data_IF_170498756550
#
_entry.id   IF_170498756550
#
_cell.length_a   1.000
_cell.length_b   1.000
_cell.length_c   1.000
_cell.angle_alpha   90.00
_cell.angle_beta   90.00
_cell.angle_gamma   90.00
#
_symmetry.space_group_name_H-M   'P 1'
#
loop_
_entity.id
_entity.type
_entity.pdbx_description
1 polymer ?
#
# COMPACT_ATOMS: atom_id res chain seq x y z
N UNK A 1 -57.18 15.69 0.22
CA UNK A 1 -56.22 15.98 -1.00
C UNK A 1 -54.82 15.78 0.07
N UNK A 2 -53.64 15.41 -0.36
CA UNK A 2 -52.38 15.97 -0.14
C UNK A 2 -52.02 14.50 0.35
N UNK A 3 -51.45 13.77 -0.45
CA UNK A 3 -49.72 12.90 -0.25
C UNK A 3 -49.43 12.45 -1.28
N UNK A 4 -48.23 13.24 -1.77
CA UNK A 4 -47.48 13.31 -3.11
C UNK A 4 -46.71 11.28 -2.68
N UNK A 5 -46.71 10.54 -3.44
CA UNK A 5 -46.32 9.40 -3.50
C UNK A 5 -44.16 9.94 -4.45
N UNK A 6 -43.77 10.02 -3.54
CA UNK A 6 -42.07 10.22 -3.63
C UNK A 6 -41.68 8.97 -4.15
N UNK A 7 -41.21 8.70 -5.36
CA UNK A 7 -41.17 7.29 -5.60
C UNK A 7 -39.17 7.19 -5.59
N UNK A 8 -39.06 7.12 -4.37
CA UNK A 8 -37.39 6.83 -3.71
C UNK A 8 -37.11 5.76 -4.26
N UNK A 9 -35.85 5.79 -5.13
CA UNK A 9 -35.53 4.42 -5.81
C UNK A 9 -34.19 4.49 -4.49
N UNK A 10 -34.95 3.50 -3.65
CA UNK A 10 -34.53 2.65 -2.81
C UNK A 10 -33.35 1.51 -3.19
N UNK A 11 -31.92 1.57 -2.88
CA UNK A 11 -31.00 0.64 -3.37
C UNK A 11 -31.66 -0.54 -2.45
N UNK A 12 -31.47 -1.77 -3.39
CA UNK A 12 -31.65 -3.00 -2.88
C UNK A 12 -31.00 -3.67 -1.54
N UNK A 13 -30.10 -2.78 -0.92
CA UNK A 13 -29.12 -3.27 0.29
C UNK A 13 -30.18 -2.75 1.67
N UNK A 14 -30.79 -2.03 1.57
CA UNK A 14 -31.98 -1.70 2.74
C UNK A 14 -33.20 -2.77 2.48
N UNK A 15 -33.75 -3.82 1.44
CA UNK A 15 -34.43 -4.51 1.28
C UNK A 15 -34.13 -5.80 1.95
N UNK A 16 -32.85 -6.08 2.77
CA UNK A 16 -32.67 -6.87 3.23
C UNK A 16 -32.18 -8.50 2.26
N UNK A 17 -32.16 -8.14 1.56
CA UNK A 17 -31.88 -9.54 0.30
C UNK A 17 -30.34 -10.02 0.49
N UNK A 18 -29.67 -10.93 0.55
CA UNK A 18 -28.41 -10.97 0.41
C UNK A 18 -27.45 -10.96 -0.83
N UNK A 19 -26.57 -10.76 -1.22
CA UNK A 19 -26.28 -10.28 -2.32
C UNK A 19 -25.84 -12.30 -2.58
N UNK A 20 -26.50 -12.26 -3.80
CA UNK A 20 -26.49 -13.56 -4.75
C UNK A 20 -24.71 -13.89 -5.24
N UNK A 21 -23.77 -14.75 -4.39
CA UNK A 21 -22.39 -15.39 -4.61
C UNK A 21 -23.15 -16.17 -5.33
N UNK A 22 -22.31 -16.55 -6.88
CA UNK A 22 -22.71 -17.57 -7.45
C UNK A 22 -21.79 -18.60 -7.37
N UNK A 23 -22.46 -19.82 -7.44
CA UNK A 23 -22.11 -21.47 -6.93
C UNK A 23 -20.48 -21.16 -7.08
N UNK A 24 -20.04 -21.37 -5.73
CA UNK A 24 -18.29 -21.81 -5.52
C UNK A 24 -18.00 -23.41 -6.47
N UNK A 25 -17.33 -23.63 -7.14
CA UNK A 25 -17.08 -24.62 -7.81
C UNK A 25 -16.62 -25.95 -6.14
N UNK A 26 -16.91 -27.01 -6.08
CA UNK A 26 -16.62 -27.39 -5.42
C UNK A 26 -15.31 -28.02 -5.34
N UNK A 27 -14.09 -28.16 -4.50
CA UNK A 27 -12.73 -28.84 -4.56
C UNK A 27 -13.34 -30.29 -4.60
N UNK A 28 -12.47 -30.84 -5.92
CA UNK A 28 -12.69 -31.88 -6.14
C UNK A 28 -10.77 -32.72 -5.52
N UNK A 29 -10.93 -33.45 -4.69
CA UNK A 29 -10.19 -33.93 -3.80
C UNK A 29 -9.14 -34.95 -4.75
N UNK A 30 -8.00 -34.27 -5.56
CA UNK A 30 -7.15 -34.20 -6.52
C UNK A 30 -5.65 -35.16 -5.34
N UNK A 31 -5.60 -36.74 -5.10
CA UNK A 31 -4.35 -36.97 -4.49
C UNK A 31 -3.14 -36.95 -5.88
N UNK A 32 -1.64 -36.40 -5.09
CA UNK A 32 -0.85 -36.48 -5.94
C UNK A 32 0.27 -36.34 -4.97
N UNK A 33 1.51 -37.18 -5.39
CA UNK A 33 2.13 -37.40 -4.30
C UNK A 33 3.67 -37.09 -4.45
N UNK A 34 4.20 -36.78 -2.94
CA UNK A 34 5.38 -35.98 -2.21
C UNK A 34 6.56 -36.69 -3.14
N UNK A 35 6.99 -35.71 -4.48
CA UNK A 35 8.63 -35.54 -4.33
C UNK A 35 9.16 -34.25 -5.01
N UNK A 36 10.32 -34.07 -4.65
CA UNK A 36 11.66 -32.65 -4.65
C UNK A 36 11.95 -32.93 -6.51
N UNK A 37 11.76 -30.98 -6.45
CA UNK A 37 12.78 -30.11 -7.03
C UNK A 37 12.42 -29.13 -6.91
N UNK A 38 13.56 -28.15 -6.82
CA UNK A 38 12.78 -26.91 -6.58
C UNK A 38 13.42 -25.85 -7.66
N UNK A 39 13.12 -26.19 -8.86
CA UNK A 39 13.86 -24.79 -10.01
C UNK A 39 12.71 -23.93 -9.74
N UNK A 40 12.69 -22.28 -9.71
CA UNK A 40 12.03 -21.13 -9.47
C UNK A 40 12.30 -20.61 -10.59
N UNK A 41 11.89 -20.93 -11.86
CA UNK A 41 11.97 -19.76 -13.01
C UNK A 41 10.63 -19.15 -13.21
N UNK A 42 10.75 -17.83 -13.26
CA UNK A 42 10.22 -16.74 -12.84
C UNK A 42 8.65 -16.66 -13.67
N UNK A 43 7.81 -17.36 -13.40
CA UNK A 43 6.45 -17.07 -14.53
C UNK A 43 5.48 -15.89 -13.82
N UNK A 44 6.04 -15.40 -14.74
CA UNK A 44 5.17 -13.86 -15.40
C UNK A 44 3.72 -14.21 -15.25
N UNK A 45 2.35 -13.82 -15.03
CA UNK A 45 1.34 -14.00 -15.06
C UNK A 45 0.83 -13.29 -16.77
N UNK A 46 0.35 -13.54 -17.71
CA UNK A 46 0.08 -12.62 -18.81
C UNK A 46 -1.48 -11.16 -18.26
N UNK A 47 -0.70 -10.36 -18.17
CA UNK A 47 -1.85 -9.35 -18.35
C UNK A 47 -3.07 -8.80 -19.82
N UNK A 48 -4.02 -9.43 -19.44
CA UNK A 48 -4.94 -9.14 -20.71
C UNK A 48 -5.01 -7.66 -20.44
N UNK A 49 -4.99 -7.04 -22.02
CA UNK A 49 -5.31 -5.20 -22.06
C UNK A 49 -6.77 -5.79 -22.11
N UNK A 50 -8.01 -4.90 -21.01
CA UNK A 50 -8.88 -4.60 -21.53
C UNK A 50 -9.38 -3.49 -22.69
N UNK A 51 -9.33 -3.75 -23.80
CA UNK A 51 -9.32 -2.77 -25.30
C UNK A 51 -10.81 -2.51 -24.78
N UNK A 52 -10.90 -1.01 -24.59
CA UNK A 52 -11.62 -0.10 -24.81
C UNK A 52 -11.93 -0.18 -26.38
N UNK A 53 -13.41 -0.05 -26.63
CA UNK A 53 -13.90 0.09 -27.98
C UNK A 53 -13.66 1.52 -28.22
N UNK A 54 -12.80 1.92 -29.36
CA UNK A 54 -12.66 3.60 -29.48
C UNK A 54 -14.21 3.80 -30.24
N UNK A 55 -14.73 5.18 -29.67
CA UNK A 55 -15.95 5.36 -30.24
C UNK A 55 -15.27 6.66 -31.15
N UNK A 56 -16.65 6.01 -32.49
CA UNK A 56 -16.37 6.66 -33.60
C UNK A 56 -16.79 8.42 -33.55
N UNK A 57 -16.35 9.14 -33.81
CA UNK A 57 -16.72 10.48 -34.16
C UNK A 57 -18.03 10.81 -34.59
N UNK A 58 -18.99 11.47 -33.86
CA UNK A 58 -20.42 12.27 -34.74
C UNK A 58 -19.96 12.78 -35.68
N UNK A 59 -20.31 12.30 -37.20
CA UNK A 59 -20.20 12.85 -38.44
C UNK A 59 -21.27 13.93 -38.34
N UNK A 60 -20.51 15.68 -38.44
CA UNK A 60 -21.38 16.90 -38.46
C UNK A 60 -21.87 17.15 -39.78
N UNK A 61 -23.29 16.84 -39.66
CA UNK A 61 -24.06 17.47 -41.18
C UNK A 61 -23.95 18.86 -40.76
N UNK A 62 -22.97 19.66 -40.88
CA UNK A 62 -22.95 20.78 -41.60
C UNK A 62 -23.76 21.24 -43.32
N UNK A 63 -24.84 21.76 -43.14
CA UNK A 63 -25.18 22.38 -44.41
C UNK A 63 -24.97 23.09 -44.63
N UNK A 64 -24.80 22.92 -46.46
CA UNK A 64 -23.69 23.87 -46.82
C UNK A 64 -24.66 25.30 -47.18
N UNK A 65 -24.47 26.54 -46.82
CA UNK A 65 -25.21 27.76 -47.66
C UNK A 65 -23.94 28.49 -47.51
N UNK A 66 -23.90 28.67 -49.04
CA UNK A 66 -22.67 29.46 -50.07
C UNK A 66 -23.40 30.61 -49.78
N UNK A 67 -22.51 31.58 -49.49
CA UNK A 67 -22.44 33.04 -50.30
C UNK A 67 -21.25 33.54 -49.64
N UNK A 68 -20.69 34.37 -50.83
CA UNK A 68 -19.16 34.75 -50.95
C UNK A 68 -19.19 36.59 -50.59
N UNK A 69 -18.17 36.55 -50.17
CA UNK A 69 -17.88 37.98 -49.76
C UNK A 69 -16.97 38.40 -48.96
N UNK A 70 -15.58 39.20 -49.08
CA UNK A 70 -14.39 39.78 -48.50
C UNK A 70 -13.80 39.01 -47.81
N UNK A 71 -12.84 38.55 -47.82
CA UNK A 71 -11.60 38.49 -47.55
C UNK A 71 -10.88 39.84 -47.37
N UNK A 72 -10.52 40.51 -46.30
CA UNK A 72 -9.27 41.47 -45.73
C UNK A 72 -7.95 40.53 -45.29
N UNK A 73 -6.83 41.00 -45.92
CA UNK A 73 -5.43 40.53 -45.40
C UNK A 73 -4.94 41.29 -44.35
N UNK A 74 -4.21 39.97 -43.26
CA UNK A 74 -3.03 40.52 -42.85
C UNK A 74 -3.62 40.73 -41.24
N UNK A 75 -3.88 39.78 -40.13
CA UNK A 75 -2.62 39.79 -39.24
C UNK A 75 -2.30 38.37 -38.75
N UNK A 76 -1.03 37.96 -38.97
CA UNK A 76 -0.27 36.63 -38.41
C UNK A 76 -0.51 37.06 -36.97
N UNK A 77 -1.26 36.97 -36.35
CA UNK A 77 -1.00 37.26 -34.63
C UNK A 77 -0.60 35.84 -34.39
N UNK A 78 1.11 35.86 -34.56
CA UNK A 78 1.72 34.93 -33.48
C UNK A 78 1.57 34.89 -32.08
N UNK A 79 1.34 33.38 -32.28
CA UNK A 79 1.05 32.85 -30.96
C UNK A 79 2.08 33.76 -29.61
N UNK A 80 1.38 34.73 -28.78
CA UNK A 80 2.22 35.14 -27.90
C UNK A 80 1.57 34.41 -26.60
N UNK A 81 0.73 33.72 -26.91
CA UNK A 81 -0.09 33.55 -25.40
C UNK A 81 1.09 31.97 -25.03
N UNK A 82 1.46 31.58 -25.69
CA UNK A 82 2.26 30.46 -26.03
C UNK A 82 3.42 30.24 -24.69
N UNK A 83 4.65 31.65 -24.31
CA UNK A 83 5.49 31.57 -23.49
C UNK A 83 4.84 31.94 -22.01
N UNK A 84 4.02 32.12 -21.68
CA UNK A 84 3.14 32.34 -20.03
C UNK A 84 2.89 31.00 -19.94
N UNK A 85 2.39 30.36 -20.60
CA UNK A 85 2.27 28.84 -20.27
C UNK A 85 2.79 27.77 -19.74
N UNK A 86 4.31 28.18 -20.84
CA UNK A 86 5.63 27.51 -20.32
C UNK A 86 5.95 28.49 -18.80
N UNK A 87 6.17 29.45 -19.28
CA UNK A 87 6.89 30.02 -18.18
C UNK A 87 5.79 29.61 -16.74
N UNK A 88 4.54 29.89 -16.57
CA UNK A 88 3.91 29.26 -15.65
C UNK A 88 4.21 27.59 -15.41
N UNK A 89 4.15 26.87 -16.31
CA UNK A 89 4.56 25.10 -16.57
C UNK A 89 5.99 25.35 -15.51
N UNK A 90 7.03 25.89 -16.13
CA UNK A 90 8.44 25.84 -15.30
C UNK A 90 8.21 26.67 -13.74
N UNK A 91 6.83 27.50 -13.30
CA UNK A 91 6.95 27.93 -11.53
C UNK A 91 6.11 27.13 -11.16
N UNK A 92 5.48 26.08 -11.76
CA UNK A 92 4.34 24.69 -11.45
C UNK A 92 5.49 23.68 -11.41
N UNK A 93 6.37 23.25 -11.77
CA UNK A 93 7.49 22.65 -11.85
C UNK A 93 8.14 22.73 -10.76
N UNK A 94 8.69 23.98 -11.03
CA UNK A 94 9.93 24.45 -9.75
C UNK A 94 9.10 24.06 -8.14
N UNK A 95 7.70 24.58 -8.22
CA UNK A 95 6.74 24.39 -6.87
C UNK A 95 6.58 22.85 -6.80
N UNK A 96 6.30 22.16 -7.63
CA UNK A 96 6.48 20.72 -7.71
C UNK A 96 7.15 20.26 -7.24
N UNK A 97 8.43 20.88 -7.80
CA UNK A 97 9.75 19.94 -7.70
C UNK A 97 9.84 20.54 -6.24
N UNK A 98 10.36 21.37 -5.58
CA UNK A 98 10.54 22.47 -4.07
C UNK A 98 9.66 21.24 -3.34
N UNK A 99 8.01 21.27 -3.86
CA UNK A 99 7.66 20.65 -2.76
C UNK A 99 8.31 19.41 -2.68
N UNK A 100 8.45 18.48 -3.41
CA UNK A 100 8.68 16.82 -3.37
C UNK A 100 10.00 16.74 -2.51
N UNK A 101 10.91 17.94 -2.35
CA UNK A 101 12.09 17.89 -1.37
C UNK A 101 11.51 18.10 -0.23
N UNK A 102 10.45 18.79 -0.20
CA UNK A 102 9.71 19.09 1.49
C UNK A 102 9.27 17.58 1.61
N UNK A 103 8.45 16.68 1.16
CA UNK A 103 7.90 15.55 1.13
C UNK A 103 9.40 15.24 1.85
N UNK A 104 10.15 14.73 0.90
CA UNK A 104 11.31 13.74 0.93
C UNK A 104 11.82 14.08 2.80
N UNK A 105 12.23 15.82 2.84
CA UNK A 105 12.76 16.11 4.34
C UNK A 105 11.65 15.61 5.48
N UNK A 106 10.32 15.66 5.22
CA UNK A 106 9.68 14.70 5.60
C UNK A 106 9.22 14.07 6.08
N UNK A 107 9.48 13.12 4.85
CA UNK A 107 9.96 11.89 5.43
C UNK A 107 10.96 10.85 5.92
N UNK A 108 12.12 11.87 6.14
CA UNK A 108 13.00 11.35 7.10
C UNK A 108 12.97 11.62 7.98
N UNK A 109 12.14 12.76 8.47
CA UNK A 109 11.84 13.46 9.97
C UNK A 109 11.14 11.90 10.71
N UNK A 110 9.44 11.67 10.15
CA UNK A 110 8.88 10.53 9.87
C UNK A 110 9.95 9.53 10.27
N UNK A 111 10.70 8.99 9.22
CA UNK A 111 11.63 7.89 9.52
C UNK A 111 12.88 7.66 10.60
N UNK A 112 12.80 9.51 11.45
CA UNK A 112 13.75 8.92 12.20
C UNK A 112 13.38 8.76 13.57
N UNK A 113 11.93 9.26 13.62
CA UNK A 113 11.14 8.92 14.53
C UNK A 113 10.28 8.33 14.76
N UNK A 114 9.89 7.46 13.66
CA UNK A 114 8.85 6.27 13.58
C UNK A 114 9.07 5.25 14.85
N UNK A 115 8.00 5.09 15.36
CA UNK A 115 8.29 4.25 16.46
C UNK A 115 6.25 3.45 16.79
N UNK A 116 6.25 2.04 16.58
CA UNK A 116 5.46 1.17 16.65
C UNK A 116 4.47 1.88 17.64
N UNK A 117 3.37 2.13 17.37
CA UNK A 117 2.32 2.95 18.42
C UNK A 117 1.30 1.87 18.74
N UNK A 118 1.02 2.62 20.08
CA UNK A 118 0.56 1.55 20.98
C UNK A 118 -0.88 0.93 20.38
N UNK A 119 -1.46 -0.44 20.19
CA UNK A 119 -2.32 -0.96 19.32
C UNK A 119 -1.95 -1.37 18.41
N UNK A 120 -0.91 -0.77 17.30
CA UNK A 120 -0.12 -1.28 16.20
C UNK A 120 0.41 -2.21 16.19
N UNK A 121 -0.42 -3.54 14.93
CA UNK A 121 0.83 -4.27 14.63
C UNK A 121 2.24 -4.53 14.21
N UNK A 122 3.03 -5.30 14.78
CA UNK A 122 4.27 -5.24 14.20
C UNK A 122 4.42 -5.16 12.40
N UNK A 123 3.24 -5.79 11.94
CA UNK A 123 2.97 -5.96 10.31
C UNK A 123 2.95 -4.85 9.75
N UNK A 124 1.85 -3.94 10.98
CA UNK A 124 1.41 -2.36 10.35
C UNK A 124 2.56 -1.35 10.35
N UNK A 125 3.34 -1.76 11.61
CA UNK A 125 4.59 -0.63 11.75
C UNK A 125 5.85 -1.02 10.29
N UNK A 126 6.14 -2.39 10.17
CA UNK A 126 6.94 -2.94 9.46
C UNK A 126 6.76 -2.21 7.58
N UNK A 127 5.31 -2.30 7.68
CA UNK A 127 4.71 -2.12 6.30
C UNK A 127 5.16 -0.43 6.46
N UNK A 128 4.73 0.04 6.78
CA UNK A 128 4.50 2.00 7.39
C UNK A 128 6.39 2.21 6.74
N UNK A 129 7.04 1.35 7.33
CA UNK A 129 8.84 2.18 7.57
C UNK A 129 9.37 1.63 6.55
N UNK A 130 8.51 0.37 5.70
CA UNK A 130 9.55 0.43 3.88
C UNK A 130 8.82 1.29 3.34
N UNK A 131 7.74 1.52 3.03
CA UNK A 131 7.02 2.70 2.21
C UNK A 131 7.89 4.01 2.36
N UNK A 132 8.62 4.45 3.80
CA UNK A 132 9.28 5.57 4.26
C UNK A 132 10.55 5.02 3.11
N UNK A 133 10.96 4.08 3.36
CA UNK A 133 12.19 4.09 2.74
C UNK A 133 12.67 4.05 1.45
N UNK A 134 11.40 4.13 0.63
CA UNK A 134 11.32 3.96 -0.76
C UNK A 134 10.92 5.84 -0.44
N UNK A 135 10.41 6.33 -0.22
CA UNK A 135 10.36 7.81 -0.01
C UNK A 135 11.14 8.66 0.38
N UNK A 136 12.06 8.08 0.87
CA UNK A 136 13.26 9.20 1.83
C UNK A 136 14.38 8.86 0.82
N UNK A 137 15.10 7.64 0.57
CA UNK A 137 16.54 7.17 -0.38
C UNK A 137 15.99 5.41 -0.69
N UNK A 138 15.72 5.05 -1.67
CA UNK A 138 15.08 3.93 -2.85
C UNK A 138 16.58 3.10 -2.36
N UNK A 139 17.74 3.78 -2.39
CA UNK A 139 18.95 3.18 -1.95
C UNK A 139 19.66 2.97 -0.77
N UNK A 140 18.96 3.21 -0.10
CA UNK A 140 19.22 3.06 1.50
C UNK A 140 19.80 1.53 1.45
N UNK A 141 20.93 1.11 2.43
CA UNK A 141 21.27 0.28 2.80
C UNK A 141 20.56 -0.92 3.75
N UNK A 142 20.40 -2.38 3.60
CA UNK A 142 20.21 -3.06 3.93
C UNK A 142 20.59 -2.90 5.78
N UNK A 143 21.96 -2.85 6.76
CA UNK A 143 21.87 -2.23 7.70
C UNK A 143 21.12 -1.10 7.94
N UNK A 144 21.03 -0.32 7.77
CA UNK A 144 20.50 1.25 7.58
C UNK A 144 18.69 0.95 8.25
N UNK A 145 18.57 0.27 6.86
CA UNK A 145 17.20 -0.35 7.16
C UNK A 145 16.48 -1.20 8.43
N UNK A 146 17.46 -1.80 8.60
CA UNK A 146 17.26 -2.66 9.63
C UNK A 146 17.39 -2.10 10.86
N UNK A 147 18.68 -1.03 11.16
CA UNK A 147 18.21 -0.04 12.24
C UNK A 147 17.20 0.67 12.26
N UNK A 148 16.96 1.41 11.62
CA UNK A 148 15.62 1.93 11.72
C UNK A 148 14.47 1.00 12.42
N UNK A 149 14.13 -0.15 11.36
CA UNK A 149 13.17 -1.21 12.09
C UNK A 149 13.31 -1.52 13.33
N UNK A 150 14.66 -1.94 13.65
CA UNK A 150 15.04 -2.29 14.91
C UNK A 150 14.10 -1.65 16.29
N UNK A 151 14.78 -0.36 15.79
CA UNK A 151 14.64 1.26 17.17
C UNK A 151 13.77 1.47 17.20
N UNK A 152 12.59 1.30 16.46
CA UNK A 152 11.32 1.60 16.07
C UNK A 152 10.23 0.40 16.80
N UNK A 153 10.51 -0.86 17.39
CA UNK A 153 9.45 -1.85 17.31
C UNK A 153 9.29 -1.80 18.55
N UNK A 154 8.27 -2.17 19.31
CA UNK A 154 7.87 -3.03 20.94
C UNK A 154 8.87 -3.38 21.66
N UNK A 155 8.76 -2.98 22.99
CA UNK A 155 10.11 -3.12 23.46
C UNK A 155 9.91 -4.79 23.48
N UNK A 156 8.96 -5.83 23.77
CA UNK A 156 8.52 -7.18 23.76
C UNK A 156 9.31 -8.09 22.69
N UNK A 157 9.19 -7.51 21.39
CA UNK A 157 9.92 -8.07 20.21
C UNK A 157 11.65 -7.63 20.07
N UNK A 158 11.62 -6.23 20.77
CA UNK A 158 13.04 -5.45 20.43
C UNK A 158 14.03 -6.33 21.80
N UNK A 159 13.47 -6.69 22.94
CA UNK A 159 14.23 -7.98 23.76
C UNK A 159 14.46 -9.17 23.33
N UNK A 160 13.57 -9.51 22.46
CA UNK A 160 13.82 -11.50 21.46
C UNK A 160 14.21 -10.90 20.20
N UNK A 161 14.58 -9.86 20.07
CA UNK A 161 15.77 -9.25 18.60
C UNK A 161 17.51 -9.35 18.78
N UNK A 162 17.16 -9.00 20.23
CA UNK A 162 18.66 -8.35 21.09
C UNK A 162 19.87 -9.92 21.14
N UNK A 163 18.91 -11.10 20.71
CA UNK A 163 19.57 -12.29 20.96
C UNK A 163 20.16 -13.10 19.33
N UNK A 164 19.83 -11.91 18.70
CA UNK A 164 19.86 -12.68 17.02
C UNK A 164 20.81 -11.50 16.24
N UNK A 165 21.81 -12.28 15.72
CA UNK A 165 22.43 -11.35 14.70
C UNK A 165 21.59 -10.96 13.44
N UNK A 166 20.94 -9.73 13.27
CA UNK A 166 19.81 -9.14 11.62
C UNK A 166 20.23 -8.71 11.34
N UNK A 167 21.09 -8.91 10.25
CA UNK A 167 22.02 -7.74 8.83
C UNK A 167 21.07 -7.42 7.82
N UNK A 168 19.88 -8.30 7.54
CA UNK A 168 18.80 -8.17 6.50
C UNK A 168 17.09 -7.59 6.60
N UNK A 169 16.22 -6.74 5.78
CA UNK A 169 15.02 -6.67 6.45
C UNK A 169 14.04 -7.86 6.37
N UNK A 170 14.89 -8.66 5.43
CA UNK A 170 13.81 -10.45 5.40
C UNK A 170 14.07 -11.14 6.76
N UNK A 171 15.34 -10.57 7.32
CA UNK A 171 15.65 -11.66 8.70
C UNK A 171 14.85 -11.28 9.33
N UNK A 172 14.84 -9.70 9.59
CA UNK A 172 14.24 -9.01 10.51
C UNK A 172 12.52 -9.51 10.78
N UNK A 173 12.01 -9.92 9.37
CA UNK A 173 10.76 -10.35 8.96
C UNK A 173 10.29 -11.49 9.76
N UNK A 174 11.34 -12.27 9.08
CA UNK A 174 11.10 -13.39 9.76
C UNK A 174 10.57 -13.96 11.31
N UNK A 175 12.45 -13.34 11.67
CA UNK A 175 11.99 -13.19 13.28
C UNK A 175 10.75 -12.60 13.96
N UNK A 176 10.41 -11.53 13.32
CA UNK A 176 9.20 -10.88 14.07
C UNK A 176 7.80 -11.87 13.82
N UNK A 177 8.09 -12.90 12.70
CA UNK A 177 6.88 -13.13 12.10
C UNK A 177 6.70 -14.56 13.14
N UNK A 178 8.06 -15.11 13.18
CA UNK A 178 8.66 -16.32 14.64
C UNK A 178 7.91 -15.65 15.94
N UNK A 179 8.28 -14.65 16.73
CA UNK A 179 7.39 -14.15 17.21
C UNK A 179 5.91 -13.99 17.59
N UNK A 180 5.58 -13.49 17.01
CA UNK A 180 4.17 -13.30 16.56
C UNK A 180 3.17 -15.35 16.69
N UNK A 181 3.84 -15.86 16.21
CA UNK A 181 3.33 -17.36 16.02
C UNK A 181 3.87 -17.67 17.30
N UNK A 182 4.73 -17.75 18.33
CA UNK A 182 4.98 -18.36 19.67
C UNK A 182 3.98 -17.43 20.11
N UNK A 183 3.86 -16.09 19.98
CA UNK A 183 2.52 -15.34 20.97
C UNK A 183 1.53 -15.87 20.80
N UNK A 184 1.02 -15.91 19.61
CA UNK A 184 -0.24 -16.56 19.28
C UNK A 184 -0.48 -18.16 19.92
N UNK A 185 0.62 -18.98 20.05
CA UNK A 185 0.30 -20.21 20.52
C UNK A 185 0.34 -20.32 21.74
N UNK A 186 0.79 -19.09 22.46
CA UNK A 186 0.55 -18.92 23.51
C UNK A 186 -0.77 -18.67 24.40
N UNK A 187 -0.97 -17.80 23.26
CA UNK A 187 -2.70 -17.47 23.60
C UNK A 187 -3.73 -18.39 23.22
N UNK A 188 -2.99 -18.97 22.26
CA UNK A 188 -4.31 -20.37 21.61
C UNK A 188 -4.24 -21.78 22.92
N UNK A 189 -3.68 -21.39 23.79
CA UNK A 189 -3.86 -22.22 24.55
C UNK A 189 -2.91 -23.22 24.58
N UNK A 190 -1.93 -23.38 24.96
CA UNK A 190 -1.29 -24.48 25.98
C UNK A 190 -0.41 -24.14 27.74
N UNK A 191 -1.08 -24.69 28.52
CA UNK A 191 -1.88 -25.60 29.46
C UNK A 191 -0.25 -26.54 30.03
N UNK A 192 0.69 -25.65 30.47
CA UNK A 192 2.02 -26.40 30.75
C UNK A 192 1.79 -25.92 32.40
N UNK A 193 1.15 -26.90 33.14
CA UNK A 193 1.18 -27.16 34.50
C UNK A 193 2.99 -27.29 34.77
N UNK A 194 3.41 -25.83 35.13
CA UNK A 194 4.65 -26.26 36.16
C UNK A 194 4.41 -26.81 37.15
N UNK A 195 5.67 -27.64 37.39
CA UNK A 195 5.97 -28.46 38.86
C UNK A 195 5.76 -27.82 39.94
N UNK A 196 4.89 -28.33 41.21
CA UNK A 196 4.37 -27.31 42.20
C UNK A 196 6.54 -26.80 43.14
N UNK A 197 7.12 -27.74 42.49
CA UNK A 197 8.14 -27.51 43.76
C UNK A 197 9.17 -26.82 42.96
N UNK A 198 8.80 -26.31 41.81
CA UNK A 198 10.15 -25.46 41.06
C UNK A 198 10.09 -24.11 41.99
N UNK A 199 11.07 -23.40 42.43
CA UNK A 199 11.19 -21.86 43.10
C UNK A 199 11.34 -21.01 41.78
N UNK A 200 10.25 -19.88 42.34
CA UNK A 200 10.66 -18.64 41.37
C UNK A 200 11.99 -18.08 41.58
N UNK A 201 12.25 -17.96 40.55
CA UNK A 201 13.18 -16.73 40.75
C UNK A 201 12.88 -15.48 41.20
N UNK A 202 12.77 -14.94 42.33
CA UNK A 202 11.97 -13.89 42.53
C UNK A 202 13.63 -13.65 43.93
N UNK A 203 14.19 -12.59 43.33
CA UNK A 203 14.86 -11.41 43.62
C UNK A 203 15.78 -12.24 44.66
N UNK A 204 17.35 -11.72 44.05
CA UNK A 204 18.22 -11.50 44.67
C UNK A 204 18.19 -10.32 45.82
N UNK A 205 18.13 -10.92 46.99
CA UNK A 205 18.07 -9.62 47.68
C UNK A 205 19.34 -9.06 47.61
N UNK A 206 19.40 -7.87 47.32
CA UNK A 206 21.20 -7.02 47.98
C UNK A 206 21.17 -7.35 49.70
N UNK A 207 22.67 -7.56 49.87
CA UNK A 207 23.31 -7.69 51.39
C UNK A 207 23.21 -6.23 51.76
#
# INVERSE_FOLDING_TARGET
>A
MVAEIENCRRSLRLQGLSPEFGLLVSPTRGKYPKDMSQDFECQTFPIFPLVQPVRAPSIFHGEAGDNPSRVPPGNGTRNEENLSSCEKFQELLKIAIGSTELFMKQAERELKNRAQKMGESTQSYIQSVLVLFHKVNPKMTENEKVFHLIKGVAEDIYQSLLVKDISCTSDFIKECQRIEEMNQRCIAKHRFTRLPNVVPVTSIGEP
#
